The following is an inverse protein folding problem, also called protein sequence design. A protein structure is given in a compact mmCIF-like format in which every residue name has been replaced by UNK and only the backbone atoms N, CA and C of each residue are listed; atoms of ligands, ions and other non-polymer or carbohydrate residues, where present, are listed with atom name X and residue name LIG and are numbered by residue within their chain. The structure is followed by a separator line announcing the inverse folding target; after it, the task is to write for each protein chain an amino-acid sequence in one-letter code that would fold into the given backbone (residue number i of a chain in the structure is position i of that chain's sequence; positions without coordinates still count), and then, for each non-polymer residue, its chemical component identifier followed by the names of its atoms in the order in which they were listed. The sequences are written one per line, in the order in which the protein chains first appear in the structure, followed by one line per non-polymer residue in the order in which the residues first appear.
data_IF_215126164945
#
_entry.id   IF_215126164945
#
_cell.length_a   1.000
_cell.length_b   1.000
_cell.length_c   1.000
_cell.angle_alpha   90.00
_cell.angle_beta   90.00
_cell.angle_gamma   90.00
#
_symmetry.space_group_name_H-M   'P 1'
#
loop_
_entity.id
_entity.type
_entity.pdbx_description
1 polymer ?
#
# COMPACT_ATOMS: atom_id res chain seq x y z
N UNK A 1 -11.48 -15.12 16.12
CA UNK A 1 -10.32 -13.97 16.98
C UNK A 1 -10.59 -12.75 16.40
N UNK A 2 -10.53 -11.94 17.22
CA UNK A 2 -10.32 -10.29 16.88
C UNK A 2 -9.28 -10.24 15.46
N UNK A 3 -10.02 -9.24 14.39
CA UNK A 3 -8.91 -9.15 13.45
C UNK A 3 -7.58 -7.76 13.69
N UNK A 4 -7.11 -8.35 12.93
CA UNK A 4 -5.48 -7.90 13.35
C UNK A 4 -5.60 -6.56 12.45
N UNK A 5 -5.03 -5.02 12.67
CA UNK A 5 -4.99 -4.27 11.88
C UNK A 5 -3.69 -4.20 11.08
N UNK A 6 -3.81 -4.54 9.60
CA UNK A 6 -3.12 -4.81 8.61
C UNK A 6 -2.83 -3.42 7.89
N UNK A 7 -1.76 -3.29 7.30
CA UNK A 7 -1.00 -2.66 5.72
C UNK A 7 -1.76 -2.57 4.92
N UNK A 8 -2.22 -2.10 4.25
CA UNK A 8 -2.70 -2.32 2.78
C UNK A 8 -1.68 -1.85 1.67
N UNK A 9 -1.28 -2.11 0.70
CA UNK A 9 -0.79 -1.51 -0.40
C UNK A 9 -1.59 -2.08 -2.18
N UNK A 10 -2.36 -1.37 -2.62
CA UNK A 10 -3.69 -1.25 -3.67
C UNK A 10 -2.66 -0.74 -4.58
N UNK A 11 -2.37 -1.82 -5.84
CA UNK A 11 -1.37 -1.16 -7.16
C UNK A 11 -2.32 -1.69 -8.27
N UNK A 12 -2.93 -0.54 -9.36
CA UNK A 12 -3.00 -0.75 -10.04
C UNK A 12 -1.75 -0.82 -11.23
N UNK A 13 -1.18 -1.95 -12.18
CA UNK A 13 0.13 -2.02 -12.54
C UNK A 13 0.37 -1.61 -13.79
N UNK A 14 -0.63 -1.64 -15.03
CA UNK A 14 -0.52 -2.03 -16.09
C UNK A 14 -1.96 -2.08 -16.96
N UNK A 15 -2.00 -1.77 -17.98
CA UNK A 15 -3.49 -1.74 -18.78
C UNK A 15 -2.11 -2.85 -20.76
N UNK A 16 -3.00 -3.17 -20.46
CA UNK A 16 -2.79 -4.19 -21.94
C UNK A 16 -3.90 -3.91 -23.09
N UNK A 17 -3.64 -3.80 -24.01
CA UNK A 17 -4.76 -3.33 -25.61
C UNK A 17 -4.60 -5.00 -26.33
N UNK A 18 -5.49 -5.72 -25.93
CA UNK A 18 -5.57 -7.09 -26.84
C UNK A 18 -6.01 -6.44 -28.15
N UNK A 19 -7.36 -5.15 -28.43
CA UNK A 19 -7.61 -4.80 -29.75
C UNK A 19 -8.35 -3.01 -29.68
N UNK A 20 -7.73 -2.59 -30.26
CA UNK A 20 -7.89 -1.06 -29.90
C UNK A 20 -9.43 -1.07 -30.97
N UNK A 21 -10.41 -0.55 -30.41
CA UNK A 21 -12.15 -1.05 -30.89
C UNK A 21 -11.80 0.37 -32.05
N UNK A 22 -11.51 1.87 -32.13
CA UNK A 22 -10.94 2.12 -33.62
C UNK A 22 -10.65 2.14 -34.71
N UNK A 23 -11.20 2.40 -35.67
CA UNK A 23 -11.22 1.64 -37.28
C UNK A 23 -9.70 2.18 -36.99
N UNK A 24 -8.99 3.31 -37.91
CA UNK A 24 -7.93 3.65 -38.31
C UNK A 24 -7.28 4.75 -37.26
N UNK A 25 -6.44 4.65 -36.60
CA UNK A 25 -5.52 5.46 -35.61
C UNK A 25 -4.92 4.33 -34.48
N UNK A 26 -3.82 5.05 -33.08
CA UNK A 26 -3.64 4.61 -32.09
C UNK A 26 -4.70 5.46 -31.16
N UNK A 27 -4.91 4.74 -30.25
CA UNK A 27 -6.14 4.69 -28.84
C UNK A 27 -5.08 5.79 -27.93
N UNK A 28 -6.00 6.85 -27.58
CA UNK A 28 -5.33 7.76 -26.29
C UNK A 28 -6.06 7.58 -25.19
N UNK A 29 -6.00 6.56 -24.57
CA UNK A 29 -6.62 5.94 -22.91
C UNK A 29 -6.21 6.92 -22.13
N UNK A 30 -7.03 6.95 -21.30
CA UNK A 30 -6.39 7.66 -20.02
C UNK A 30 -7.90 6.94 -18.95
N UNK A 31 -7.31 7.42 -17.55
CA UNK A 31 -7.78 6.39 -16.85
C UNK A 31 -8.73 7.37 -15.53
N UNK A 32 -9.95 7.11 -15.19
CA UNK A 32 -10.47 7.67 -13.27
C UNK A 32 -10.30 6.70 -12.55
N UNK A 33 -9.67 7.34 -11.48
CA UNK A 33 -9.63 5.64 -10.45
C UNK A 33 -10.16 6.66 -9.08
N UNK A 34 -10.59 6.17 -8.19
CA UNK A 34 -11.11 6.47 -6.84
C UNK A 34 -11.22 5.38 -6.42
N UNK A 35 -10.07 5.18 -5.19
CA UNK A 35 -9.77 4.01 -4.14
C UNK A 35 -10.84 4.63 -3.12
N UNK A 36 -10.92 3.76 -2.26
CA UNK A 36 -11.56 4.05 -1.15
C UNK A 36 -11.57 2.76 0.27
N UNK A 37 -11.66 3.36 1.09
CA UNK A 37 -12.14 2.22 2.48
C UNK A 37 -12.93 2.44 3.48
N UNK A 38 -13.59 1.51 3.88
CA UNK A 38 -14.73 1.29 4.97
C UNK A 38 -14.17 0.60 6.17
N UNK A 39 -13.74 1.41 7.19
CA UNK A 39 -12.89 0.90 8.07
C UNK A 39 -13.04 0.97 9.67
N UNK A 40 -12.47 0.83 10.47
CA UNK A 40 -12.84 0.92 12.20
C UNK A 40 -11.91 2.63 12.47
N UNK A 41 -11.52 2.56 11.50
CA UNK A 41 -11.04 3.99 11.80
C UNK A 41 -11.98 5.15 11.66
N UNK A 42 -12.96 4.70 11.05
CA UNK A 42 -13.75 5.92 10.75
C UNK A 42 -15.27 5.62 10.54
N UNK A 43 -15.10 4.49 11.04
CA UNK A 43 -16.51 3.84 10.79
C UNK A 43 -16.61 3.05 12.03
N UNK A 44 -17.88 2.85 12.65
CA UNK A 44 -18.08 2.14 14.07
C UNK A 44 -19.70 1.76 14.12
N UNK A 45 -19.61 0.07 14.23
CA UNK A 45 -21.13 -0.38 14.53
C UNK A 45 -21.63 0.35 16.32
N UNK A 46 -23.22 0.76 16.27
CA UNK A 46 -23.58 1.50 16.88
C UNK A 46 -24.23 0.19 18.34
N UNK A 47 -24.73 0.69 19.03
CA UNK A 47 -25.39 -0.35 19.91
C UNK A 47 -26.86 -1.16 19.44
N UNK A 48 -27.67 -0.53 18.52
CA UNK A 48 -28.58 -0.83 17.51
C UNK A 48 -28.16 -2.08 16.41
N UNK A 49 -26.88 -2.52 16.37
CA UNK A 49 -26.50 -2.68 15.67
C UNK A 49 -26.05 -2.31 13.60
N UNK A 50 -26.15 -0.82 13.93
CA UNK A 50 -26.21 -0.33 12.76
C UNK A 50 -24.65 0.34 12.45
N UNK A 51 -24.73 0.72 10.88
CA UNK A 51 -22.97 1.46 10.58
C UNK A 51 -23.16 2.49 11.21
N UNK A 52 -22.27 3.55 11.47
CA UNK A 52 -22.32 4.65 11.83
C UNK A 52 -20.72 5.37 11.47
N UNK A 53 -20.87 6.77 10.47
CA UNK A 53 -19.31 7.58 10.62
C UNK A 53 -19.09 7.44 8.88
N UNK A 54 -17.93 7.63 8.60
CA UNK A 54 -18.15 7.95 7.40
C UNK A 54 -16.72 7.28 6.70
N UNK A 55 -17.26 6.52 5.51
CA UNK A 55 -15.86 6.05 4.50
C UNK A 55 -14.73 7.14 4.28
N UNK A 56 -13.32 6.46 3.88
CA UNK A 56 -12.20 6.89 3.62
C UNK A 56 -12.15 6.86 2.31
N UNK A 57 -12.05 8.00 1.09
CA UNK A 57 -11.63 8.29 -0.42
C UNK A 57 -10.21 8.36 -0.72
N UNK A 58 -9.55 8.07 -1.67
CA UNK A 58 -8.49 8.57 -2.38
C UNK A 58 -8.70 9.17 -3.74
N UNK A 59 -8.56 10.21 -4.10
CA UNK A 59 -8.70 10.80 -5.21
C UNK A 59 -7.59 11.03 -5.84
N UNK A 60 -7.83 10.49 -7.15
CA UNK A 60 -6.31 10.67 -8.27
C UNK A 60 -6.75 11.63 -8.93
N UNK A 61 -5.64 11.76 -9.76
CA UNK A 61 -5.69 13.07 -11.30
C UNK A 61 -6.75 12.06 -12.28
N UNK A 62 -7.74 13.05 -12.94
CA UNK A 62 -8.65 12.77 -13.81
C UNK A 62 -8.71 13.22 -15.31
N UNK A 63 -7.32 14.50 -15.21
CA UNK A 63 -7.14 14.76 -16.97
C UNK A 63 -7.01 13.93 -17.88
N UNK A 64 -6.94 14.37 -19.22
CA UNK A 64 -5.92 13.80 -20.28
C UNK A 64 -4.72 13.47 -20.08
N UNK A 65 -4.37 12.46 -20.79
CA UNK A 65 -2.51 12.40 -20.65
C UNK A 65 -2.19 11.48 -19.29
N UNK A 66 -3.04 11.50 -18.85
CA UNK A 66 -2.64 10.74 -16.91
C UNK A 66 -2.01 9.47 -16.67
N UNK A 67 -1.89 8.90 -18.05
CA UNK A 67 -1.34 7.52 -17.95
C UNK A 67 -0.09 7.71 -18.85
N UNK A 68 0.51 9.18 -19.44
CA UNK A 68 1.35 9.74 -19.62
C UNK A 68 2.23 9.26 -21.21
N UNK A 69 1.07 8.12 -21.91
CA UNK A 69 1.17 7.41 -23.43
C UNK A 69 -0.05 8.23 -24.20
N UNK A 70 0.35 8.64 -25.18
CA UNK A 70 -0.95 9.24 -25.95
C UNK A 70 -1.28 8.32 -27.55
N UNK A 71 -0.55 6.96 -27.69
CA UNK A 71 -0.74 6.03 -28.62
C UNK A 71 -0.43 4.92 -28.79
N UNK A 72 -1.34 4.65 -27.76
CA UNK A 72 -1.87 2.80 -27.51
C UNK A 72 -2.01 2.14 -28.94
N UNK A 73 -1.32 0.89 -29.60
CA UNK A 73 -2.00 0.22 -30.27
C UNK A 73 -2.04 -1.63 -30.12
N UNK A 74 -2.86 -2.77 -30.81
CA UNK A 74 -3.16 -3.15 -30.18
C UNK A 74 -1.39 -4.39 -29.74
N UNK A 75 -1.60 -4.92 -28.89
CA UNK A 75 -0.70 -5.86 -28.24
C UNK A 75 0.22 -4.59 -27.38
N UNK A 76 0.23 -3.26 -26.80
CA UNK A 76 0.91 -2.29 -26.37
C UNK A 76 0.40 -2.92 -24.60
N UNK A 77 1.42 -2.45 -23.66
CA UNK A 77 1.20 -1.98 -22.69
C UNK A 77 2.14 -1.37 -21.69
N UNK A 78 0.55 -0.32 -21.26
CA UNK A 78 0.67 0.99 -20.76
C UNK A 78 0.86 1.09 -19.39
N UNK A 79 1.69 1.44 -18.98
CA UNK A 79 2.33 1.22 -17.21
C UNK A 79 1.30 2.28 -16.49
N UNK A 80 0.29 2.03 -15.46
CA UNK A 80 -0.47 2.97 -14.58
C UNK A 80 1.17 3.93 -13.37
N UNK A 81 0.74 5.17 -13.68
CA UNK A 81 2.03 6.07 -12.95
C UNK A 81 1.63 5.95 -11.48
N UNK A 82 2.31 5.72 -10.39
CA UNK A 82 2.01 5.25 -9.04
C UNK A 82 1.12 6.71 -8.47
N UNK A 83 0.95 8.28 -9.15
CA UNK A 83 0.06 8.73 -8.75
C UNK A 83 -1.55 8.35 -9.05
N UNK A 84 -1.32 7.44 -9.73
CA UNK A 84 -3.12 6.94 -10.78
C UNK A 84 -3.12 5.80 -9.94
N UNK A 85 -2.54 4.86 -9.84
CA UNK A 85 -2.29 3.79 -9.49
C UNK A 85 -2.18 2.78 -8.52
N UNK A 86 -1.46 3.58 -7.03
CA UNK A 86 -0.99 3.19 -5.93
C UNK A 86 -1.53 4.04 -5.05
N UNK A 87 -1.82 3.01 -4.21
CA UNK A 87 -2.63 3.53 -2.74
C UNK A 87 -2.54 2.98 -1.34
N UNK A 88 -1.39 3.55 -0.55
CA UNK A 88 -1.29 2.66 0.98
C UNK A 88 -1.93 3.03 1.53
N UNK A 89 -2.53 2.51 2.41
CA UNK A 89 -3.73 2.28 3.97
C UNK A 89 -3.19 1.74 4.97
N UNK A 90 -4.05 1.93 6.13
CA UNK A 90 -4.44 0.71 7.02
C UNK A 90 -6.02 0.27 6.64
N UNK A 91 -6.10 -1.05 7.00
CA UNK A 91 -7.06 -1.74 7.53
C UNK A 91 -7.59 -2.02 8.37
N UNK A 92 -8.53 -1.17 9.46
CA UNK A 92 -9.06 -1.44 10.95
C UNK A 92 -10.14 -2.08 11.03
N UNK A 93 -9.86 -3.20 11.79
CA UNK A 93 -11.43 -3.59 11.75
C UNK A 93 -12.45 -3.05 12.46
N UNK A 94 -13.79 -3.27 12.38
CA UNK A 94 -14.56 -2.20 12.77
C UNK A 94 -15.24 -2.88 14.39
N UNK A 95 -14.81 -2.04 15.13
CA UNK A 95 -15.09 -2.76 16.85
C UNK A 95 -16.92 -3.02 17.06
N UNK A 96 -16.62 -4.41 17.55
CA UNK A 96 -18.32 -4.30 18.04
C UNK A 96 -18.53 -3.55 19.39
N UNK A 97 -19.71 -3.14 19.52
CA UNK A 97 -20.30 -2.51 21.08
C UNK A 97 -20.23 -3.88 22.02
N UNK A 98 -21.06 -4.83 21.33
CA UNK A 98 -21.49 -6.02 21.95
C UNK A 98 -20.14 -7.37 22.54
N UNK A 99 -19.44 -7.03 23.92
CA UNK A 99 -18.22 -7.70 24.17
C UNK A 99 -19.74 -9.14 24.68
N UNK A 100 -20.12 -9.58 24.04
CA UNK A 100 -20.30 -11.35 24.27
C UNK A 100 -20.11 -11.82 24.91
N UNK A 101 -19.69 -12.70 26.14
CA UNK A 101 -18.51 -13.24 26.92
C UNK A 101 -17.95 -14.69 26.24
N UNK A 102 -18.09 -14.89 24.84
CA UNK A 102 -17.46 -15.81 24.45
C UNK A 102 -16.77 -15.57 23.09
N UNK A 103 -17.03 -14.93 21.98
CA UNK A 103 -16.64 -14.33 20.73
C UNK A 103 -17.32 -13.15 20.46
N UNK A 104 -17.39 -11.94 20.72
CA UNK A 104 -16.90 -10.27 19.89
C UNK A 104 -16.17 -10.51 18.87
N UNK A 105 -16.52 -11.08 17.40
CA UNK A 105 -15.66 -10.86 16.12
C UNK A 105 -16.16 -9.86 15.42
N UNK A 106 -14.65 -8.66 15.84
CA UNK A 106 -14.64 -7.45 15.42
C UNK A 106 -15.17 -7.17 13.85
N UNK A 107 -15.87 -6.77 13.03
CA UNK A 107 -16.44 -6.67 11.66
C UNK A 107 -14.94 -6.37 10.89
N UNK A 108 -14.73 -7.23 9.51
CA UNK A 108 -14.15 -6.48 8.77
C UNK A 108 -14.23 -5.70 8.08
N UNK A 109 -13.32 -4.60 7.96
CA UNK A 109 -13.02 -3.78 7.19
C UNK A 109 -12.54 -3.70 5.53
N UNK A 110 -13.37 -3.21 4.79
CA UNK A 110 -13.23 -3.10 3.20
C UNK A 110 -12.42 -2.19 2.38
N UNK A 111 -11.65 -2.32 1.51
CA UNK A 111 -10.89 -1.39 0.98
C UNK A 111 -10.62 -2.27 -0.76
N UNK A 112 -10.99 -0.97 -1.65
CA UNK A 112 -11.02 -1.28 -2.99
C UNK A 112 -10.84 -0.08 -3.68
N UNK A 113 -11.13 -0.08 -4.93
CA UNK A 113 -11.16 0.79 -6.43
C UNK A 113 -12.13 0.64 -7.13
N UNK A 114 -12.17 1.85 -7.45
CA UNK A 114 -13.32 2.24 -8.42
C UNK A 114 -12.45 2.84 -10.04
N UNK A 115 -12.33 1.96 -11.04
CA UNK A 115 -11.52 2.21 -12.32
C UNK A 115 -12.45 2.27 -13.15
N UNK A 116 -12.24 3.40 -14.03
CA UNK A 116 -13.48 3.57 -15.36
C UNK A 116 -11.83 4.01 -16.63
N UNK A 117 -12.09 2.87 -17.74
CA UNK A 117 -11.25 3.42 -18.72
C UNK A 117 -11.84 4.20 -19.35
N UNK A 118 -11.54 5.20 -20.24
CA UNK A 118 -11.93 5.78 -21.52
C UNK A 118 -10.73 6.17 -22.33
N UNK A 119 -11.46 6.76 -23.75
CA UNK A 119 -10.46 7.10 -25.13
C UNK A 119 -10.92 8.42 -24.80
N UNK A 120 -9.37 9.72 -25.29
CA UNK A 120 -9.69 10.86 -25.45
C UNK A 120 -10.43 11.30 -26.89
N UNK A 121 -10.78 12.09 -26.68
CA UNK A 121 -12.03 12.65 -28.00
C UNK A 121 -11.52 13.81 -27.93
N UNK A 122 -12.91 14.45 -27.72
CA UNK A 122 -12.71 16.08 -27.79
C UNK A 122 -13.62 17.26 -26.62
N UNK A 123 -13.40 15.90 -25.53
CA UNK A 123 -13.64 16.65 -24.02
C UNK A 123 -12.44 17.70 -23.99
N UNK A 124 -12.38 18.30 -22.89
CA UNK A 124 -11.11 19.21 -22.44
C UNK A 124 -10.59 18.63 -21.59
N UNK A 125 -9.45 18.74 -21.45
CA UNK A 125 -8.93 18.76 -19.97
C UNK A 125 -9.63 18.83 -18.82
N UNK A 126 -10.38 20.00 -18.47
CA UNK A 126 -10.99 20.93 -17.49
C UNK A 126 -12.28 19.67 -17.34
N UNK A 127 -12.92 19.45 -18.00
CA UNK A 127 -14.38 18.57 -18.55
C UNK A 127 -13.82 17.51 -17.86
N UNK A 128 -12.79 16.72 -18.27
CA UNK A 128 -12.45 15.56 -17.61
C UNK A 128 -12.26 15.34 -16.54
N UNK A 129 -11.44 16.52 -16.16
CA UNK A 129 -11.17 16.66 -14.45
C UNK A 129 -12.81 16.73 -13.67
N UNK A 130 -13.44 17.56 -14.35
CA UNK A 130 -14.90 18.19 -14.02
C UNK A 130 -15.34 16.71 -13.63
N UNK A 131 -15.99 16.08 -14.88
CA UNK A 131 -16.01 14.21 -14.67
C UNK A 131 -15.53 13.77 -13.46
N UNK A 132 -14.39 13.72 -13.72
CA UNK A 132 -14.25 12.71 -12.31
C UNK A 132 -13.90 13.08 -10.87
N UNK A 133 -14.54 14.84 -11.24
CA UNK A 133 -14.71 15.18 -9.60
C UNK A 133 -16.15 14.73 -9.10
N UNK A 134 -17.01 14.99 -10.61
CA UNK A 134 -18.30 14.20 -9.98
C UNK A 134 -18.22 12.84 -9.44
N UNK A 135 -17.62 11.81 -10.47
CA UNK A 135 -17.14 10.97 -10.01
C UNK A 135 -16.91 10.04 -8.32
N UNK A 136 -15.75 11.05 -7.93
CA UNK A 136 -15.32 10.79 -6.83
C UNK A 136 -16.59 11.29 -5.88
N UNK A 137 -17.40 12.10 -5.91
CA UNK A 137 -18.81 12.76 -5.27
C UNK A 137 -19.52 11.81 -5.22
N UNK A 138 -19.86 11.07 -6.23
CA UNK A 138 -20.85 9.99 -6.42
C UNK A 138 -20.20 8.61 -5.38
N UNK A 139 -18.94 7.87 -5.90
CA UNK A 139 -18.46 7.22 -5.06
C UNK A 139 -18.66 7.16 -3.55
N UNK A 140 -18.39 8.97 -3.09
CA UNK A 140 -18.66 9.16 -1.40
C UNK A 140 -19.73 8.69 -0.89
N UNK A 141 -21.06 9.27 -1.75
CA UNK A 141 -22.57 9.16 -2.12
C UNK A 141 -22.60 7.95 -1.66
N UNK A 142 -22.93 6.76 -2.78
CA UNK A 142 -22.88 5.14 -2.68
C UNK A 142 -22.33 4.63 -1.18
N UNK A 143 -20.89 5.44 -0.50
CA UNK A 143 -20.68 4.56 0.44
C UNK A 143 -21.02 5.17 1.40
N UNK A 144 -21.35 5.87 1.47
CA UNK A 144 -22.54 6.76 2.86
C UNK A 144 -23.79 5.97 2.68
N UNK A 145 -24.21 5.67 1.55
CA UNK A 145 -25.45 5.19 1.27
C UNK A 145 -25.54 3.43 2.31
N UNK A 146 -24.36 3.31 1.70
CA UNK A 146 -24.51 1.48 2.53
C UNK A 146 -24.15 1.85 3.95
N UNK A 147 -23.60 3.26 4.17
CA UNK A 147 -22.76 3.03 5.92
C UNK A 147 -24.33 3.37 6.22
N UNK A 148 -25.03 4.51 5.65
CA UNK A 148 -26.40 4.72 6.23
C UNK A 148 -27.58 3.73 6.84
N UNK A 149 -27.71 2.53 5.30
CA UNK A 149 -28.51 1.78 5.62
C UNK A 149 -28.30 0.39 5.74
N UNK A 150 -27.06 0.44 6.06
CA UNK A 150 -26.60 -1.19 6.59
C UNK A 150 -27.17 -1.75 7.81
N UNK A 151 -28.06 -2.39 8.21
CA UNK A 151 -28.12 -3.31 9.57
C UNK A 151 -27.50 -4.62 9.54
N UNK A 152 -26.75 -4.57 10.76
CA UNK A 152 -27.10 -6.05 11.05
C UNK A 152 -28.07 -6.54 11.42
N UNK A 153 -29.03 -8.15 10.54
CA UNK A 153 -30.16 -8.52 10.95
C UNK A 153 -30.15 -9.50 11.93
N UNK A 154 -29.06 -10.26 12.37
CA UNK A 154 -29.28 -10.82 13.43
C UNK A 154 -28.09 -10.44 14.29
N UNK A 155 -27.93 -11.42 15.88
CA UNK A 155 -26.85 -11.22 16.71
C UNK A 155 -26.16 -12.12 16.66
N UNK A 156 -26.61 -13.43 15.75
CA UNK A 156 -25.75 -14.33 14.83
C UNK A 156 -25.17 -13.43 13.65
N UNK A 157 -24.17 -13.08 14.25
CA UNK A 157 -23.02 -12.75 13.11
C UNK A 157 -22.37 -13.66 12.15
N UNK A 158 -23.12 -14.11 10.80
CA UNK A 158 -22.86 -15.17 10.05
C UNK A 158 -22.04 -14.75 9.12
N UNK A 159 -21.02 -15.58 8.50
CA UNK A 159 -20.15 -15.16 7.76
C UNK A 159 -20.54 -14.52 6.55
N UNK A 160 -22.08 -15.19 6.20
CA UNK A 160 -22.82 -14.34 5.34
C UNK A 160 -23.04 -12.62 5.30
N UNK A 161 -23.57 -12.51 6.44
CA UNK A 161 -23.53 -11.03 6.88
C UNK A 161 -22.46 -10.17 6.74
N UNK A 162 -21.40 -10.85 6.77
CA UNK A 162 -19.89 -9.74 6.60
C UNK A 162 -19.38 -10.29 5.15
N UNK A 163 -19.54 -11.40 4.36
CA UNK A 163 -19.58 -11.27 3.10
C UNK A 163 -20.58 -9.82 2.23
N UNK A 164 -21.59 -9.75 2.58
CA UNK A 164 -23.02 -9.08 2.48
C UNK A 164 -22.14 -7.76 2.37
N UNK A 165 -21.11 -6.99 3.29
CA UNK A 165 -20.78 -5.61 2.82
C UNK A 165 -19.95 -5.51 1.92
N UNK A 166 -19.15 -5.95 1.64
CA UNK A 166 -18.23 -5.54 0.37
C UNK A 166 -19.22 -6.19 -1.05
N UNK A 167 -20.30 -6.98 -1.17
CA UNK A 167 -21.21 -7.69 -2.12
C UNK A 167 -22.54 -5.84 -2.22
N UNK A 168 -22.69 -4.99 -0.68
CA UNK A 168 -23.42 -3.90 -0.76
C UNK A 168 -22.43 -2.57 -1.14
N UNK A 169 -21.37 -2.48 -0.91
CA UNK A 169 -20.43 -1.36 -1.36
C UNK A 169 -20.75 -1.53 -3.07
N UNK A 170 -20.21 -2.88 -3.73
CA UNK A 170 -20.22 -2.93 -4.92
C UNK A 170 -21.55 -2.32 -6.00
N UNK A 171 -22.64 -2.87 -5.52
CA UNK A 171 -23.83 -2.75 -5.82
C UNK A 171 -23.77 -1.76 -6.08
N UNK A 172 -24.08 -0.57 -4.92
CA UNK A 172 -24.01 1.12 -4.69
C UNK A 172 -23.52 1.48 -5.75
N UNK A 173 -22.10 1.03 -5.41
CA UNK A 173 -20.62 2.07 -5.97
C UNK A 173 -20.97 1.85 -7.69
N UNK A 174 -21.58 0.49 -8.23
CA UNK A 174 -21.79 0.46 -9.80
C UNK A 174 -23.01 1.14 -9.68
N UNK A 175 -24.24 1.08 -8.69
CA UNK A 175 -25.19 1.97 -9.26
C UNK A 175 -25.14 3.34 -9.31
N UNK A 176 -24.48 3.82 -8.32
CA UNK A 176 -23.94 5.20 -8.26
C UNK A 176 -23.04 5.68 -9.95
N UNK A 177 -22.09 4.75 -10.31
CA UNK A 177 -21.55 4.95 -11.38
C UNK A 177 -22.29 4.99 -12.82
N UNK A 178 -23.43 3.89 -12.63
CA UNK A 178 -24.46 3.79 -13.69
C UNK A 178 -25.42 4.96 -14.09
N UNK A 179 -25.69 5.89 -12.56
CA UNK A 179 -26.65 6.54 -12.80
C UNK A 179 -25.84 7.98 -13.00
N UNK A 180 -24.55 7.99 -12.68
CA UNK A 180 -23.85 9.13 -13.60
C UNK A 180 -23.80 8.92 -14.76
N UNK A 181 -24.14 7.95 -15.52
CA UNK A 181 -23.80 8.30 -16.70
C UNK A 181 -25.25 8.89 -17.29
N UNK A 182 -26.55 9.13 -16.61
CA UNK A 182 -27.43 10.53 -17.31
C UNK A 182 -26.36 11.37 -16.94
N UNK A 183 -25.56 11.99 -16.24
CA UNK A 183 -24.88 13.44 -16.12
C UNK A 183 -23.84 13.27 -16.55
N UNK A 184 -23.40 12.20 -16.84
CA UNK A 184 -22.32 11.64 -18.38
C UNK A 184 -22.81 12.32 -19.22
N UNK A 185 -24.04 11.43 -19.66
CA UNK A 185 -24.38 11.78 -21.34
C UNK A 185 -24.98 13.43 -21.34
N UNK A 186 -25.44 13.90 -20.31
CA UNK A 186 -25.77 15.39 -20.15
C UNK A 186 -24.75 16.11 -19.95
N UNK A 187 -23.34 15.97 -19.52
CA UNK A 187 -22.17 16.99 -19.59
C UNK A 187 -21.40 16.62 -21.09
N UNK A 188 -21.73 15.02 -21.55
CA UNK A 188 -20.92 14.62 -22.93
C UNK A 188 -21.87 15.17 -23.89
N UNK A 189 -23.16 15.36 -23.60
CA UNK A 189 -24.40 16.00 -24.81
C UNK A 189 -23.65 17.32 -25.10
N UNK A 190 -23.15 17.92 -24.44
CA UNK A 190 -22.44 19.18 -24.56
C UNK A 190 -21.38 19.10 -25.41
N UNK A 191 -20.17 18.58 -25.24
CA UNK A 191 -19.00 18.11 -25.93
C UNK A 191 -18.88 16.81 -26.43
N UNK A 192 -18.68 16.84 -27.70
CA UNK A 192 -18.19 15.58 -28.81
C UNK A 192 -17.86 14.37 -27.88
N UNK A 193 -18.64 13.47 -27.72
CA UNK A 193 -17.73 12.33 -26.24
C UNK A 193 -16.46 11.59 -26.37
N UNK A 194 -15.79 11.79 -25.41
CA UNK A 194 -14.88 10.47 -25.35
C UNK A 194 -15.76 9.16 -25.29
N UNK A 195 -14.99 8.10 -25.49
CA UNK A 195 -15.71 6.67 -25.29
C UNK A 195 -15.25 6.09 -23.84
N UNK A 196 -16.11 5.66 -23.06
CA UNK A 196 -16.11 4.85 -22.08
C UNK A 196 -16.15 3.41 -22.71
N UNK A 197 -14.54 2.90 -22.62
CA UNK A 197 -14.01 1.67 -22.68
C UNK A 197 -14.88 0.32 -21.80
N UNK A 198 -14.40 0.88 -20.27
CA UNK A 198 -15.44 0.68 -19.36
C UNK A 198 -15.32 0.86 -17.92
N UNK A 199 -15.64 0.02 -17.33
CA UNK A 199 -15.96 0.46 -15.54
C UNK A 199 -15.87 -1.16 -14.55
N UNK A 200 -14.92 -0.49 -13.78
CA UNK A 200 -14.68 -1.90 -12.79
C UNK A 200 -14.35 -1.11 -11.34
N UNK A 201 -15.29 -2.07 -10.44
CA UNK A 201 -15.21 -2.03 -8.93
C UNK A 201 -14.17 -3.29 -8.60
N UNK A 202 -13.03 -3.45 -8.21
CA UNK A 202 -12.28 -4.39 -7.36
C UNK A 202 -12.83 -3.90 -5.84
N UNK A 203 -12.96 -4.90 -5.10
CA UNK A 203 -13.16 -4.70 -3.60
C UNK A 203 -12.32 -6.42 -2.80
N UNK A 204 -12.01 -5.53 -1.59
CA UNK A 204 -11.29 -7.53 -0.70
C UNK A 204 -11.53 -6.50 0.34
N UNK A 205 -12.29 -7.53 1.25
CA UNK A 205 -12.06 -7.87 2.25
C UNK A 205 -11.16 -8.09 3.52
N UNK A 206 -11.30 -7.65 4.02
CA UNK A 206 -10.58 -7.89 6.15
C UNK A 206 -9.73 -9.51 5.59
N UNK A 207 -10.97 -10.48 5.49
CA UNK A 207 -10.47 -11.76 5.21
C UNK A 207 -10.04 -12.33 4.45
N UNK A 208 -9.70 -11.80 3.42
CA UNK A 208 -9.27 -12.18 2.10
C UNK A 208 -7.60 -11.78 2.31
N UNK A 209 -7.16 -11.07 3.14
CA UNK A 209 -6.47 -10.15 3.43
C UNK A 209 -5.20 -10.26 4.52
N UNK A 210 -5.17 -12.13 4.70
CA UNK A 210 -4.30 -12.36 5.33
C UNK A 210 -2.72 -11.43 5.51
N UNK A 211 -2.33 -10.94 6.64
CA UNK A 211 -0.89 -10.06 6.56
C UNK A 211 0.14 -11.39 5.82
N UNK A 212 0.64 -10.75 5.04
CA UNK A 212 2.14 -11.23 4.29
C UNK A 212 1.81 -11.99 2.83
N UNK A 213 0.53 -11.48 2.87
CA UNK A 213 -0.36 -12.15 0.81
C UNK A 213 -0.02 -11.17 0.31
N UNK A 214 -0.30 -11.74 -0.97
CA UNK A 214 -0.30 -11.05 -2.55
C UNK A 214 -0.99 -11.35 -3.30
N UNK A 215 -2.29 -10.54 -3.48
CA UNK A 215 -3.35 -11.35 -4.82
C UNK A 215 -3.47 -10.06 -5.69
N UNK A 216 -2.85 -10.66 -6.84
CA UNK A 216 -2.78 -10.50 -7.93
C UNK A 216 -4.41 -10.37 -8.76
N UNK A 217 -4.83 -9.72 -8.91
CA UNK A 217 -6.20 -9.31 -9.81
C UNK A 217 -6.20 -8.59 -11.57
N UNK A 218 -6.87 -9.08 -12.12
CA UNK A 218 -6.98 -8.43 -13.60
C UNK A 218 -8.99 -8.18 -13.81
N UNK A 219 -8.94 -7.50 -14.76
CA UNK A 219 -10.53 -7.46 -15.26
C UNK A 219 -9.90 -6.92 -16.78
N UNK A 220 -11.08 -8.34 -17.71
CA UNK A 220 -11.05 -7.29 -19.24
C UNK A 220 -11.90 -6.58 -19.40
N UNK A 221 -12.23 -5.67 -20.34
CA UNK A 221 -13.19 -5.29 -20.78
C UNK A 221 -13.62 -5.36 -22.67
N UNK A 222 -14.67 -5.48 -23.12
CA UNK A 222 -14.25 -6.21 -24.79
C UNK A 222 -15.39 -5.63 -25.57
N UNK A 223 -15.89 -4.12 -24.96
CA UNK A 223 -17.05 -3.14 -25.54
C UNK A 223 -15.56 -1.86 -25.59
N UNK A 224 -16.38 -1.65 -26.95
CA UNK A 224 -15.23 -0.79 -27.22
C UNK A 224 -13.32 -0.50 -27.27
N UNK A 225 -13.31 -1.80 -28.21
CA UNK A 225 -11.90 -2.67 -28.16
C UNK A 225 -12.12 -3.95 -26.98
N UNK A 226 -10.82 -4.26 -26.71
CA UNK A 226 -10.36 -5.12 -25.78
C UNK A 226 -9.11 -4.65 -24.90
N UNK A 227 -9.47 -4.48 -24.15
CA UNK A 227 -8.32 -4.05 -23.37
C UNK A 227 -8.73 -4.29 -21.61
N UNK A 228 -7.08 -4.89 -21.00
CA UNK A 228 -7.00 -5.48 -20.00
C UNK A 228 -6.06 -4.62 -19.00
N UNK A 229 -6.83 -4.01 -17.31
CA UNK A 229 -6.35 -3.89 -16.48
C UNK A 229 -5.92 -4.98 -15.88
N UNK A 230 -4.51 -4.90 -14.97
CA UNK A 230 -4.06 -5.50 -13.96
C UNK A 230 -3.29 -4.99 -12.92
N UNK A 231 -3.21 -5.43 -11.68
CA UNK A 231 -3.61 -4.77 -10.62
C UNK A 231 -2.72 -5.97 -9.20
N UNK A 232 -2.39 -5.95 -8.40
CA UNK A 232 -2.47 -6.31 -7.45
C UNK A 232 -2.47 -5.76 -5.83
N UNK A 233 -2.94 -6.61 -4.53
CA UNK A 233 -2.95 -5.96 -3.45
C UNK A 233 -2.38 -6.73 -2.63
N UNK A 234 -1.40 -6.03 -2.11
CA UNK A 234 -0.42 -6.65 -0.57
C UNK A 234 -0.70 -6.34 0.58
N UNK A 235 -0.59 -7.36 1.51
CA UNK A 235 -1.13 -6.72 2.96
C UNK A 235 0.04 -7.38 3.50
N UNK A 236 0.52 -6.65 4.95
CA UNK A 236 1.19 -6.93 5.66
C UNK A 236 1.11 -6.54 7.23
N UNK A 237 1.50 -7.27 8.25
CA UNK A 237 1.44 -6.78 9.34
C UNK A 237 2.05 -5.48 9.98
N UNK A 238 1.49 -4.65 10.56
CA UNK A 238 1.93 -2.69 11.00
C UNK A 238 3.64 -3.31 11.17
N UNK A 239 3.95 -3.97 12.02
CA UNK A 239 5.78 -3.97 12.53
C UNK A 239 5.94 -5.21 10.86
N UNK A 240 6.98 -4.40 10.79
CA UNK A 240 7.71 -4.77 9.88
C UNK A 240 8.68 -6.44 10.14
N UNK A 241 9.15 -6.22 11.02
CA UNK A 241 9.80 -7.40 11.53
C UNK A 241 8.62 -9.01 11.82
N UNK A 242 7.43 -8.27 11.97
CA UNK A 242 6.01 -9.37 12.22
C UNK A 242 5.85 -9.80 10.59
N UNK A 243 6.24 -8.48 9.84
CA UNK A 243 5.64 -9.00 8.53
C UNK A 243 6.22 -9.65 7.52
N UNK A 244 7.91 -9.40 7.85
CA UNK A 244 8.71 -10.67 7.48
C UNK A 244 9.01 -11.85 8.03
N UNK A 245 8.66 -11.67 9.18
CA UNK A 245 8.49 -13.50 10.24
C UNK A 245 7.32 -13.58 9.79
N UNK A 246 6.24 -13.55 9.39
CA UNK A 246 5.00 -14.46 9.00
C UNK A 246 5.09 -14.66 7.19
N UNK A 247 5.48 -13.53 6.51
CA UNK A 247 5.97 -14.45 5.34
C UNK A 247 7.17 -15.52 5.26
N UNK A 248 8.26 -15.26 6.30
CA UNK A 248 9.23 -16.63 6.48
C UNK A 248 8.43 -18.12 7.32
N UNK A 249 7.18 -17.91 7.71
CA UNK A 249 6.67 -19.06 8.28
C UNK A 249 6.12 -19.50 7.11
N UNK A 250 5.30 -18.76 6.15
CA UNK A 250 4.53 -19.72 5.23
C UNK A 250 5.45 -20.19 4.15
N UNK A 251 6.38 -19.77 3.55
CA UNK A 251 7.07 -20.43 2.86
C UNK A 251 8.14 -21.43 3.23
N UNK A 252 8.39 -21.67 4.45
CA UNK A 252 9.51 -22.81 4.93
C UNK A 252 7.97 -24.08 5.60
N UNK A 253 7.71 -24.57 5.09
CA UNK A 253 7.25 -25.43 6.15
C UNK A 253 7.69 -26.01 7.11
N UNK A 254 7.57 -25.69 8.58
CA UNK A 254 8.66 -26.39 9.41
C UNK A 254 9.96 -26.07 9.88
N UNK A 255 10.54 -24.82 9.33
CA UNK A 255 11.80 -24.07 10.08
C UNK A 255 11.45 -23.03 10.90
N UNK A 256 12.06 -23.10 12.07
CA UNK A 256 11.86 -22.46 13.62
C UNK A 256 11.83 -21.07 12.70
N UNK A 257 10.91 -20.01 13.10
CA UNK A 257 11.65 -18.48 13.18
C UNK A 257 12.16 -18.68 14.16
N UNK A 258 12.86 -17.51 13.86
CA UNK A 258 14.25 -16.72 14.68
C UNK A 258 12.93 -16.84 16.20
N UNK A 259 13.43 -17.56 17.40
CA UNK A 259 13.31 -17.43 18.55
C UNK A 259 13.61 -15.84 19.30
N UNK A 260 13.73 -15.01 18.56
CA UNK A 260 14.26 -13.54 18.72
C UNK A 260 12.99 -12.63 18.48
N UNK A 261 11.92 -12.37 18.03
CA UNK A 261 11.18 -11.52 18.61
C UNK A 261 10.78 -11.10 19.37
N UNK A 262 10.78 -11.60 20.81
CA UNK A 262 11.19 -10.93 21.66
C UNK A 262 11.92 -10.43 21.94
N UNK A 263 13.03 -10.72 21.88
CA UNK A 263 14.38 -9.56 22.00
C UNK A 263 14.57 -8.33 20.88
N UNK A 264 13.87 -8.21 19.94
CA UNK A 264 13.56 -7.39 19.25
C UNK A 264 12.34 -6.12 19.65
N UNK A 265 11.69 -7.18 20.49
CA UNK A 265 10.37 -5.86 20.81
C UNK A 265 11.21 -5.56 22.64
N UNK A 266 11.88 -6.46 23.09
CA UNK A 266 12.92 -5.98 24.28
C UNK A 266 13.96 -4.63 23.44
N UNK A 267 14.52 -4.96 22.92
CA UNK A 267 15.28 -3.56 22.08
C UNK A 267 14.52 -2.29 21.79
N UNK A 268 13.53 -2.54 21.21
CA UNK A 268 12.25 -1.48 21.10
C UNK A 268 11.95 -0.71 22.06
N UNK A 269 11.91 -1.16 23.46
CA UNK A 269 11.53 -1.00 24.43
C UNK A 269 12.59 -0.36 25.44
N UNK A 270 13.84 -0.59 25.19
CA UNK A 270 14.62 0.09 26.16
C UNK A 270 15.68 0.90 24.90
N UNK A 271 16.85 -0.05 24.34
CA UNK A 271 17.74 0.86 23.68
C UNK A 271 17.31 1.67 22.37
N UNK A 272 16.28 1.29 21.87
CA UNK A 272 15.20 2.10 20.89
C UNK A 272 15.25 3.52 21.28
N UNK A 273 14.84 3.76 22.90
CA UNK A 273 14.30 4.50 22.71
C UNK A 273 15.48 5.91 23.75
N UNK A 274 16.48 5.33 23.64
CA UNK A 274 17.55 5.99 23.99
C UNK A 274 17.93 6.53 22.82
N UNK A 275 17.45 6.20 21.69
CA UNK A 275 18.41 6.74 20.16
C UNK A 275 16.93 7.03 19.21
N UNK A 276 16.48 8.55 19.89
CA UNK A 276 15.23 9.19 19.45
C UNK A 276 15.75 9.71 17.81
N UNK A 277 16.61 9.63 16.98
CA UNK A 277 16.81 9.68 16.12
C UNK A 277 17.00 8.50 14.91
N UNK A 278 16.78 7.30 15.83
CA UNK A 278 16.58 5.78 14.86
C UNK A 278 14.65 6.27 14.39
N UNK A 279 14.39 6.69 14.82
CA UNK A 279 12.42 6.74 14.73
C UNK A 279 12.34 7.46 13.05
N UNK A 280 13.44 8.09 12.46
CA UNK A 280 13.31 8.38 11.43
C UNK A 280 13.50 7.31 10.07
N UNK A 281 14.64 6.42 10.74
CA UNK A 281 14.78 5.91 10.11
C UNK A 281 13.71 4.29 9.99
N UNK A 282 13.10 3.97 11.11
CA UNK A 282 12.58 2.81 11.07
C UNK A 282 11.02 3.40 10.95
N UNK A 283 10.82 4.61 10.24
CA UNK A 283 9.63 4.98 9.80
C UNK A 283 9.40 5.06 8.26
N UNK A 284 10.68 5.10 7.53
CA UNK A 284 11.11 4.51 6.29
C UNK A 284 10.96 2.97 6.24
N UNK A 285 11.18 2.25 7.41
CA UNK A 285 11.09 0.80 7.29
C UNK A 285 9.69 0.37 7.23
N UNK A 286 8.71 0.77 7.78
CA UNK A 286 7.66 0.93 8.12
C UNK A 286 6.72 1.24 6.74
N UNK A 287 6.84 2.48 6.66
CA UNK A 287 6.58 3.29 5.22
C UNK A 287 7.01 1.96 4.14
N UNK A 288 7.59 1.30 3.50
CA UNK A 288 7.88 0.29 2.52
C UNK A 288 7.86 -0.97 3.05
N UNK A 289 7.08 -1.39 4.16
CA UNK A 289 7.03 -3.31 4.64
C UNK A 289 6.52 -3.85 3.98
N UNK A 290 5.36 -3.20 3.09
CA UNK A 290 4.00 -4.08 2.24
C UNK A 290 4.81 -3.97 0.53
N UNK A 291 5.80 -2.93 0.20
CA UNK A 291 6.39 -3.10 -0.73
C UNK A 291 7.84 -3.93 -0.89
N UNK A 292 8.47 -4.44 -0.23
CA UNK A 292 9.57 -5.23 0.61
C UNK A 292 8.55 -6.65 0.21
N UNK A 293 7.51 -6.41 1.41
CA UNK A 293 7.00 -8.08 1.39
C UNK A 293 6.70 -8.49 -0.52
N UNK A 294 6.35 -7.02 -1.04
CA UNK A 294 5.74 -8.05 -2.38
C UNK A 294 6.86 -8.09 -3.14
N UNK A 295 8.51 -7.31 -3.28
CA UNK A 295 9.61 -7.82 -3.78
C UNK A 295 9.85 -8.88 -3.10
N UNK A 296 9.89 -9.60 -2.00
CA UNK A 296 10.17 -10.87 -1.63
C UNK A 296 9.47 -11.89 -1.85
N UNK A 297 8.21 -11.72 -2.18
CA UNK A 297 7.55 -12.78 -2.61
C UNK A 297 7.19 -13.07 -3.93
N UNK A 298 7.24 -11.77 -4.64
CA UNK A 298 7.50 -11.89 -6.24
C UNK A 298 9.44 -12.37 -6.75
N UNK A 299 10.36 -12.39 -6.06
CA UNK A 299 11.58 -12.45 -5.78
C UNK A 299 12.31 -13.44 -5.84
N UNK A 300 12.57 -14.38 -5.71
CA UNK A 300 13.24 -15.87 -4.67
C UNK A 300 14.37 -15.53 -4.52
N UNK A 301 15.07 -14.53 -4.68
CA UNK A 301 16.42 -13.58 -4.72
C UNK A 301 16.55 -13.09 -3.24
N UNK A 302 15.40 -11.97 -3.29
CA UNK A 302 15.00 -11.09 -2.44
C UNK A 302 14.29 -11.71 -1.27
N UNK A 303 13.58 -12.98 -1.73
CA UNK A 303 12.95 -13.34 -0.07
C UNK A 303 14.12 -13.87 0.58
N UNK A 304 15.27 -14.16 0.32
CA UNK A 304 16.72 -14.57 0.91
C UNK A 304 16.97 -13.58 1.68
N UNK A 305 17.00 -12.43 1.44
CA UNK A 305 17.34 -10.79 1.75
C UNK A 305 16.48 -10.30 2.96
N UNK A 306 15.43 -10.89 2.83
CA UNK A 306 14.19 -10.56 3.71
C UNK A 306 14.24 -11.27 4.64
N UNK A 307 14.38 -12.47 4.72
CA UNK A 307 14.74 -13.49 5.95
C UNK A 307 16.46 -13.22 6.90
N UNK A 308 17.12 -12.89 5.77
CA UNK A 308 18.67 -12.45 6.53
C UNK A 308 18.38 -10.85 7.00
N UNK A 309 17.75 -9.68 6.64
CA UNK A 309 17.50 -8.66 7.31
C UNK A 309 16.61 -9.21 8.79
N UNK A 310 16.08 -10.30 9.02
CA UNK A 310 15.13 -10.54 9.73
C UNK A 310 15.82 -11.36 11.03
N UNK A 311 17.08 -12.26 11.03
CA UNK A 311 17.50 -13.00 11.64
C UNK A 311 18.55 -11.89 11.95
N UNK A 312 18.96 -11.18 11.58
CA UNK A 312 19.99 -9.95 11.71
C UNK A 312 19.35 -8.89 12.44
N UNK A 313 18.01 -8.68 12.61
CA UNK A 313 17.33 -7.60 13.41
C UNK A 313 17.39 -8.28 14.48
N UNK A 314 17.03 -9.69 14.85
CA UNK A 314 17.25 -10.03 16.29
C UNK A 314 18.68 -10.35 17.02
N UNK A 315 20.25 -10.51 15.94
CA UNK A 315 21.44 -10.39 16.05
C UNK A 315 21.70 -9.20 16.50
N UNK A 316 21.58 -8.03 16.31
CA UNK A 316 21.09 -6.80 16.47
C UNK A 316 20.80 -6.48 18.11
N UNK A 317 19.47 -6.77 18.17
CA UNK A 317 19.02 -6.51 19.71
C UNK A 317 19.60 -7.63 20.49
N UNK A 318 20.10 -8.95 20.33
CA UNK A 318 20.84 -9.41 21.02
C UNK A 318 22.58 -9.02 21.57
N UNK A 319 23.30 -8.66 20.58
CA UNK A 319 24.81 -8.83 20.69
C UNK A 319 24.94 -7.71 19.93
N UNK A 320 25.16 -5.89 20.29
CA UNK A 320 25.32 -4.81 19.82
C UNK A 320 26.97 -4.28 20.25
N UNK A 321 27.43 -5.37 20.42
CA UNK A 321 29.29 -5.07 19.84
C UNK A 321 29.86 -5.85 18.85
N UNK A 322 29.00 -6.77 18.17
CA UNK A 322 29.61 -7.41 17.00
C UNK A 322 29.41 -6.75 15.97
N UNK A 323 30.46 -6.90 15.07
CA UNK A 323 30.52 -5.82 13.76
C UNK A 323 29.39 -6.47 12.60
N UNK A 324 29.09 -5.74 11.87
CA UNK A 324 27.85 -5.53 10.86
C UNK A 324 29.39 -6.51 9.70
N UNK A 325 28.83 -7.57 9.45
CA UNK A 325 29.61 -8.46 8.36
C UNK A 325 29.49 -7.83 7.13
N UNK A 326 29.86 -8.29 6.24
CA UNK A 326 30.37 -7.68 4.56
C UNK A 326 28.51 -8.24 4.10
N UNK A 327 28.15 -9.36 4.56
CA UNK A 327 27.06 -10.14 3.90
C UNK A 327 26.10 -9.40 4.25
N UNK A 328 25.58 -8.72 5.72
CA UNK A 328 24.98 -8.00 6.90
C UNK A 328 24.48 -7.11 5.56
N UNK A 329 25.31 -6.11 4.60
CA UNK A 329 25.26 -5.03 3.94
C UNK A 329 25.22 -5.86 2.38
N UNK A 330 25.53 -6.56 2.00
CA UNK A 330 25.07 -6.91 1.10
C UNK A 330 23.42 -7.61 0.87
N UNK A 331 22.91 -8.30 1.69
CA UNK A 331 21.34 -8.55 1.65
C UNK A 331 20.42 -7.31 1.48
N UNK A 332 20.82 -6.08 2.48
CA UNK A 332 20.39 -4.91 3.02
C UNK A 332 19.93 -3.99 1.65
N UNK A 333 21.51 -4.13 0.76
CA UNK A 333 21.78 -3.64 -0.45
C UNK A 333 20.81 -3.90 -1.59
N UNK A 334 20.91 -5.68 -1.46
CA UNK A 334 19.91 -5.85 -2.64
C UNK A 334 18.40 -5.56 -2.50
N UNK A 335 17.79 -5.40 -1.04
CA UNK A 335 16.10 -5.61 -1.40
C UNK A 335 16.38 -3.53 -1.38
N UNK A 336 16.90 -2.85 -1.03
CA UNK A 336 16.91 -1.10 -1.34
C UNK A 336 17.49 -1.30 -2.75
N UNK A 337 18.32 -1.82 -3.53
CA UNK A 337 18.36 -1.73 -4.74
C UNK A 337 17.01 -1.75 -5.51
N UNK A 338 16.52 -2.77 -5.32
CA UNK A 338 15.15 -3.49 -6.13
C UNK A 338 14.30 -2.67 -5.14
N UNK A 339 14.10 -2.02 -4.45
CA UNK A 339 12.79 -0.54 -3.75
C UNK A 339 13.45 0.66 -4.65
N UNK A 340 14.37 0.67 -5.28
CA UNK A 340 15.02 2.07 -5.97
C UNK A 340 14.54 1.93 -7.46
N UNK A 341 14.43 0.45 -7.94
CA UNK A 341 13.96 0.60 -9.06
C UNK A 341 12.41 0.75 -9.56
N UNK A 342 11.64 0.41 -8.31
CA UNK A 342 10.11 0.58 -8.12
C UNK A 342 9.55 1.88 -8.68
N UNK A 343 8.75 2.11 -9.37
CA UNK A 343 8.06 3.10 -9.89
C UNK A 343 7.76 4.32 -9.40
N UNK A 344 7.33 3.91 -7.95
CA UNK A 344 6.96 4.72 -6.94
C UNK A 344 8.26 5.85 -6.45
N UNK A 345 8.46 7.34 -6.55
CA UNK A 345 9.59 7.86 -6.83
C UNK A 345 9.70 7.98 -5.32
N UNK A 346 8.83 7.96 -4.30
CA UNK A 346 9.03 7.96 -2.76
C UNK A 346 9.85 7.04 -2.43
N UNK A 347 9.65 5.70 -2.86
CA UNK A 347 10.30 4.69 -2.53
C UNK A 347 11.89 4.40 -3.25
N UNK A 348 11.87 5.07 -4.35
CA UNK A 348 12.84 5.36 -5.17
C UNK A 348 14.25 6.46 -4.29
N UNK A 349 13.57 7.94 -4.00
CA UNK A 349 14.25 8.46 -2.90
C UNK A 349 14.29 7.66 -1.59
N UNK A 350 13.77 7.27 -0.87
CA UNK A 350 14.24 6.63 0.27
C UNK A 350 15.06 5.79 0.56
N UNK A 351 14.89 4.54 -0.73
CA UNK A 351 16.01 3.72 -0.71
C UNK A 351 17.26 4.40 -1.52
N UNK A 352 17.25 4.86 -1.90
CA UNK A 352 18.39 5.42 -2.60
C UNK A 352 19.04 6.49 -1.80
N UNK A 353 18.69 7.08 -0.59
CA UNK A 353 19.03 7.56 0.94
C UNK A 353 19.29 6.31 2.03
N UNK A 354 18.76 5.49 2.42
CA UNK A 354 19.27 4.11 2.91
C UNK A 354 20.22 3.82 2.04
N UNK A 355 20.40 3.50 0.85
CA UNK A 355 21.82 2.97 0.36
C UNK A 355 22.91 3.82 0.59
N UNK A 356 22.32 5.35 0.58
CA UNK A 356 24.04 6.21 0.73
C UNK A 356 24.60 6.28 2.22
N UNK A 357 23.96 5.37 3.10
CA UNK A 357 24.22 5.36 4.40
C UNK A 357 24.43 4.22 4.84
N UNK A 358 24.20 3.20 4.04
CA UNK A 358 24.64 1.27 4.15
C UNK A 358 26.26 1.43 3.85
N UNK A 359 26.72 1.84 2.86
CA UNK A 359 28.16 1.95 2.86
C UNK A 359 28.84 2.54 3.85
N UNK A 360 28.26 3.06 4.47
CA UNK A 360 28.83 4.02 5.99
C UNK A 360 28.65 2.87 7.35
N UNK A 361 28.15 1.96 7.31
CA UNK A 361 27.58 1.18 8.20
C UNK A 361 28.91 0.05 8.48
N UNK A 362 29.61 -0.36 7.37
CA UNK A 362 30.34 -1.38 7.04
C UNK A 362 31.40 -1.65 7.90
N UNK A 363 31.43 -2.57 8.73
CA UNK A 363 32.87 -2.59 9.35
C UNK A 363 32.74 -2.14 10.79
N UNK A 364 31.41 -1.59 10.91
CA UNK A 364 31.01 -0.74 12.36
C UNK A 364 30.22 -2.06 13.29
N UNK A 365 30.41 -1.38 14.49
CA UNK A 365 29.65 -2.59 15.48
C UNK A 365 28.36 -2.48 15.49
N UNK A 366 27.36 -3.15 15.27
CA UNK A 366 25.74 -2.41 15.31
C UNK A 366 25.28 -1.52 16.42
N UNK A 367 26.16 -1.43 17.51
CA UNK A 367 26.03 -0.40 18.40
C UNK A 367 26.44 1.01 18.20
N UNK A 368 27.56 1.21 16.88
CA UNK A 368 28.09 2.27 16.47
C UNK A 368 27.43 2.37 15.08
N UNK A 369 26.70 1.47 14.37
CA UNK A 369 25.54 1.79 13.42
C UNK A 369 24.59 2.06 13.81
N UNK A 370 23.89 1.71 14.83
CA UNK A 370 22.61 2.56 15.75
C UNK A 370 23.50 3.80 15.85
N UNK A 371 24.30 4.17 16.76
CA UNK A 371 24.28 5.41 16.77
C UNK A 371 24.81 6.33 15.74
N UNK A 372 25.58 6.01 14.53
CA UNK A 372 25.22 6.80 13.36
C UNK A 372 23.80 6.52 12.62
N UNK A 373 23.36 6.42 12.54
CA UNK A 373 21.80 5.87 11.90
C UNK A 373 21.02 7.27 12.99
N UNK A 374 20.87 6.93 14.17
CA UNK A 374 20.38 7.76 15.17
C UNK A 374 21.22 9.41 15.00
N UNK A 375 22.73 9.43 15.02
CA UNK A 375 22.99 11.08 14.37
C UNK A 375 22.42 11.51 13.39
N UNK A 376 22.20 10.69 12.47
CA UNK A 376 22.14 11.24 10.23
C UNK A 376 20.91 11.06 9.91
N UNK A 377 19.83 11.45 9.79
CA UNK A 377 18.61 11.71 9.23
C UNK A 377 18.67 11.59 7.74
N UNK A 378 17.03 10.66 7.20
CA UNK A 378 17.55 9.74 5.71
C UNK A 378 17.61 11.23 4.86
N UNK A 379 18.70 11.71 4.64
CA UNK A 379 18.91 13.32 3.42
C UNK A 379 19.09 12.55 2.69
N UNK A 380 19.03 13.51 1.00
CA UNK A 380 19.71 13.24 -0.21
C UNK A 380 21.23 13.33 0.06
N UNK A 381 21.74 13.96 0.86
CA UNK A 381 23.20 13.47 1.05
C UNK A 381 23.32 13.68 2.59
N UNK A 382 23.91 12.55 3.27
CA UNK A 382 24.36 12.72 4.58
C UNK A 382 25.23 13.73 4.89
N UNK A 383 25.62 14.55 5.64
CA UNK A 383 26.65 15.53 5.61
C UNK A 383 28.11 14.42 6.82
N UNK A 384 27.76 13.54 6.57
CA UNK A 384 28.46 12.47 7.57
C UNK A 384 30.14 13.18 8.21
N UNK A 385 30.19 14.44 6.86
CA UNK A 385 31.65 14.71 7.29
C UNK A 385 31.80 16.07 8.76
N UNK A 386 30.82 16.54 9.43
CA UNK A 386 30.64 17.26 10.08
C UNK A 386 30.58 17.02 11.59
N UNK A 387 29.96 15.71 11.86
CA UNK A 387 29.35 15.38 13.62
C UNK A 387 30.60 14.44 13.93
N UNK A 388 31.63 13.60 12.99
CA UNK A 388 32.59 13.04 13.81
C UNK A 388 33.91 13.98 14.30
N UNK A 389 33.93 14.82 13.72
CA UNK A 389 34.83 15.90 14.63
C UNK A 389 34.10 16.44 15.69
N UNK A 390 32.76 16.67 16.09
CA UNK A 390 32.69 16.90 17.37
C UNK A 390 32.22 16.60 18.46
N UNK A 391 32.66 15.15 17.76
CA UNK A 391 32.86 13.97 19.41
C UNK A 391 34.30 13.60 19.56
N UNK A 392 35.46 14.02 18.73
CA UNK A 392 36.51 13.51 19.06
C UNK A 392 37.36 15.14 20.20
N UNK A 393 36.96 15.68 20.61
CA UNK A 393 37.36 17.48 21.20
C UNK A 393 37.07 17.04 22.70
N UNK A 394 36.62 15.97 23.43
CA UNK A 394 36.44 15.81 24.97
C UNK A 394 37.18 14.66 25.39
N UNK A 395 38.54 14.64 25.19
CA UNK A 395 39.55 13.83 26.11
C UNK A 395 39.83 14.77 27.03
N UNK A 396 40.18 14.31 28.47
CA UNK A 396 40.38 15.04 29.36
C UNK A 396 41.68 15.01 29.70
N UNK A 397 42.42 15.79 29.41
CA UNK A 397 43.94 16.15 30.04
C UNK A 397 44.28 14.99 30.90
N UNK A 398 44.95 14.12 30.84
CA UNK A 398 45.55 13.22 31.87
C UNK A 398 46.99 14.22 31.88
N UNK A 399 47.06 14.79 32.91
CA UNK A 399 48.80 14.86 33.91
C UNK A 399 49.74 15.22 33.26
N UNK A 400 50.14 16.84 33.90
CA UNK A 400 51.11 16.85 34.81
C UNK A 400 50.89 17.42 35.88
#
# INVERSE_FOLDING_TARGET
MARNVIKINLELERIYCHEEGDGWGSAEPYLWVVFFKLDGETVQLTESLTLSGTAVTHDTPGSHGNLGDAEVGVGDEVTIPAALGEWETLLKPIATPVRRANAAVDLGGVVGAVVILMEEDNVTDEGAEAGHQALNAAVRDALQAVIDTRSLTSEDQSEAELDGLGGAIEAKVREAVINQRDIFEELWSWLNPDDTIGTKVFIFDHDELEPGTTRSFSHRWRDEGDWEICGHITSAALCPANALGDLATRELAAAELPSGLADMRAFRDGVYREMPGLARWFALVERHSTRVVRLALTRPELMVSARKMLEWGVLIARDQESTLSVEHVRHAERLLLALAEHRNRRARVDARRALSMLATLEGKTHQQALQLLAGTAPVRRPNIAMKLRARSLALPKLGA
#
